data_IF_389201875349
#
_entry.id   IF_389201875349
#
_cell.length_a   1.000
_cell.length_b   1.000
_cell.length_c   1.000
_cell.angle_alpha   90.00
_cell.angle_beta   90.00
_cell.angle_gamma   90.00
#
_symmetry.space_group_name_H-M   'P 1'
#
loop_
_entity.id
_entity.type
_entity.pdbx_description
1 polymer ?
#
# COMPACT_ATOMS: atom_id res chain seq x y z
N UNK A 1 -1.59 -10.70 -43.02
CA UNK A 1 -1.14 -9.40 -42.79
C UNK A 1 -3.09 -8.46 -42.50
N UNK A 2 -3.19 -8.64 -41.41
CA UNK A 2 -4.32 -7.92 -40.23
C UNK A 2 -3.99 -8.39 -38.93
N UNK A 3 -3.30 -6.66 -38.50
CA UNK A 3 -3.20 -6.48 -36.85
C UNK A 3 -4.31 -6.01 -36.73
N UNK A 4 -4.67 -7.18 -35.05
CA UNK A 4 -5.97 -6.59 -34.67
C UNK A 4 -5.36 -5.78 -33.05
N UNK A 5 -4.44 -4.35 -33.39
CA UNK A 5 -4.74 -3.46 -32.32
C UNK A 5 -5.65 -2.62 -32.11
N UNK A 6 -6.25 -3.00 -30.74
CA UNK A 6 -7.27 -2.81 -30.02
C UNK A 6 -7.39 -2.79 -28.52
N UNK A 7 -6.01 -2.66 -28.03
CA UNK A 7 -6.23 -2.79 -26.40
C UNK A 7 -6.34 -1.30 -26.10
N UNK A 8 -7.63 -1.28 -25.61
CA UNK A 8 -7.58 -0.36 -24.64
C UNK A 8 -6.70 0.49 -23.91
N UNK A 9 -6.29 1.60 -23.67
CA UNK A 9 -5.45 1.51 -22.54
C UNK A 9 -5.94 1.93 -21.53
N UNK A 10 -5.73 0.91 -20.80
CA UNK A 10 -5.96 1.09 -19.35
C UNK A 10 -4.80 1.61 -18.86
N UNK A 11 -5.28 2.61 -17.69
CA UNK A 11 -4.51 3.27 -16.91
C UNK A 11 -3.34 2.25 -16.26
N UNK A 12 -2.15 2.21 -17.00
CA UNK A 12 -0.85 1.14 -16.31
C UNK A 12 -0.36 2.14 -15.52
N UNK A 13 0.75 1.43 -14.53
CA UNK A 13 2.11 1.69 -14.01
C UNK A 13 2.81 2.64 -14.76
N UNK A 14 3.39 3.49 -14.74
CA UNK A 14 4.26 3.96 -15.52
C UNK A 14 5.60 3.23 -16.08
N UNK A 15 6.14 3.02 -17.25
CA UNK A 15 7.45 1.94 -17.36
C UNK A 15 8.39 2.41 -16.59
N UNK A 16 8.84 3.26 -15.73
CA UNK A 16 9.63 3.63 -14.73
C UNK A 16 9.12 3.15 -13.73
N UNK A 17 8.14 2.88 -13.48
CA UNK A 17 7.68 2.60 -12.08
C UNK A 17 7.70 1.13 -12.24
N UNK A 18 7.23 0.18 -13.35
CA UNK A 18 6.84 -1.07 -13.70
C UNK A 18 8.86 -1.68 -13.22
N UNK A 19 9.58 -0.94 -14.38
CA UNK A 19 11.00 -1.22 -13.84
C UNK A 19 11.54 -1.44 -12.15
N UNK A 20 11.11 -0.19 -11.31
CA UNK A 20 11.32 -0.10 -10.22
C UNK A 20 10.69 -0.90 -9.53
N UNK A 21 9.02 -1.50 -9.50
CA UNK A 21 8.94 -2.22 -8.89
C UNK A 21 9.44 -4.17 -9.57
N UNK A 22 9.66 -4.35 -11.01
CA UNK A 22 10.65 -5.20 -11.61
C UNK A 22 11.85 -6.00 -10.29
N UNK A 23 12.46 -4.86 -9.98
CA UNK A 23 13.74 -4.64 -8.99
C UNK A 23 13.54 -4.92 -7.80
N UNK A 24 11.88 -4.48 -7.44
CA UNK A 24 12.33 -4.22 -6.12
C UNK A 24 11.79 -5.71 -5.34
N UNK A 25 10.85 -6.17 -6.45
CA UNK A 25 10.76 -7.77 -5.75
C UNK A 25 11.97 -8.43 -5.47
N UNK A 26 12.58 -8.40 -5.73
CA UNK A 26 14.54 -9.00 -5.78
C UNK A 26 15.17 -9.08 -4.16
N UNK A 27 14.71 -8.07 -3.64
CA UNK A 27 14.94 -7.28 -2.47
C UNK A 27 14.67 -8.51 -1.74
N UNK A 28 15.49 -8.83 -0.19
CA UNK A 28 15.31 -9.44 0.75
C UNK A 28 14.40 -8.84 1.73
N UNK A 29 13.27 -10.21 2.20
CA UNK A 29 12.35 -9.69 2.67
C UNK A 29 11.08 -9.41 2.09
N UNK A 30 10.71 -8.63 0.55
CA UNK A 30 9.86 -8.08 -0.09
C UNK A 30 8.72 -9.46 -0.57
N UNK A 31 7.77 -9.34 -0.43
CA UNK A 31 6.88 -10.42 -0.48
C UNK A 31 6.02 -9.71 -1.82
N UNK A 32 5.89 -10.36 -2.88
CA UNK A 32 4.79 -9.94 -4.21
C UNK A 32 3.75 -10.61 -3.94
N UNK A 33 2.29 -10.03 -3.92
CA UNK A 33 1.06 -10.80 -3.43
C UNK A 33 0.53 -10.48 -5.10
N UNK A 34 -0.53 -11.36 -5.57
CA UNK A 34 -1.10 -12.25 -7.01
C UNK A 34 -2.13 -10.56 -7.58
N UNK A 35 -2.14 -9.63 -6.82
CA UNK A 35 -2.71 -8.51 -7.04
C UNK A 35 -1.96 -7.39 -8.21
N UNK A 36 -0.22 -7.95 -7.58
CA UNK A 36 0.79 -6.69 -7.87
C UNK A 36 1.20 -6.22 -6.55
N UNK A 37 0.43 -6.10 -5.70
CA UNK A 37 1.14 -5.15 -4.59
C UNK A 37 2.51 -6.35 -3.93
N UNK A 38 3.22 -5.15 -3.75
CA UNK A 38 4.41 -5.68 -2.65
C UNK A 38 4.78 -5.11 -1.52
N UNK A 39 5.46 -5.89 -0.73
CA UNK A 39 5.37 -5.17 0.49
C UNK A 39 6.45 -6.19 1.38
N UNK A 40 7.19 -5.04 2.13
CA UNK A 40 7.87 -5.96 3.64
C UNK A 40 7.71 -5.43 4.79
N UNK A 41 7.86 -6.60 5.50
CA UNK A 41 7.57 -6.47 6.94
C UNK A 41 8.80 -5.55 7.62
N UNK A 42 8.79 -4.65 8.31
CA UNK A 42 9.24 -4.15 9.06
C UNK A 42 9.48 -4.24 10.67
N UNK A 43 8.48 -4.42 10.93
CA UNK A 43 7.80 -4.90 12.41
C UNK A 43 6.73 -5.77 12.25
N UNK A 44 7.23 -7.02 13.01
CA UNK A 44 5.95 -8.10 13.29
C UNK A 44 4.81 -7.26 14.41
N UNK A 45 3.72 -7.58 14.54
CA UNK A 45 3.01 -7.71 15.65
C UNK A 45 3.03 -9.13 16.26
N UNK A 46 2.65 -8.51 18.10
CA UNK A 46 2.40 -10.20 18.32
C UNK A 46 1.83 -11.44 18.15
N UNK A 47 2.05 -12.03 18.10
CA UNK A 47 1.52 -14.09 18.20
C UNK A 47 -0.40 -13.52 18.82
N UNK A 48 -1.28 -13.79 17.70
CA UNK A 48 -2.29 -13.17 18.05
C UNK A 48 -3.20 -11.90 18.05
N UNK A 49 -2.37 -11.11 17.40
CA UNK A 49 -2.71 -9.74 17.61
C UNK A 49 -4.34 -9.80 16.26
N UNK A 50 -5.13 -8.76 16.41
CA UNK A 50 -6.40 -8.36 15.91
C UNK A 50 -5.54 -7.60 14.61
N UNK A 51 -6.58 -8.30 13.86
CA UNK A 51 -6.38 -7.88 12.31
C UNK A 51 -7.85 -7.41 11.49
N UNK A 52 -8.11 -5.66 11.37
CA UNK A 52 -8.85 -5.48 10.78
C UNK A 52 -9.79 -6.56 9.51
N UNK A 53 -11.15 -6.39 10.55
CA UNK A 53 -11.93 -6.50 8.74
C UNK A 53 -12.46 -5.54 8.06
N UNK A 54 -12.81 -5.16 7.07
CA UNK A 54 -12.90 -4.25 5.87
C UNK A 54 -13.62 -2.98 6.15
N UNK A 55 -14.45 -2.70 7.54
CA UNK A 55 -14.99 -1.81 7.65
C UNK A 55 -13.97 -1.23 9.46
N UNK A 56 -13.36 -2.00 9.90
CA UNK A 56 -12.80 -1.66 11.25
C UNK A 56 -11.71 -0.75 11.33
N UNK A 57 -12.15 0.56 11.97
CA UNK A 57 -11.38 1.44 12.27
C UNK A 57 -9.96 1.44 12.73
N UNK A 58 -8.90 1.65 12.26
CA UNK A 58 -7.45 1.81 12.59
C UNK A 58 -7.04 2.98 12.99
N UNK A 59 -6.43 2.88 13.83
CA UNK A 59 -5.23 4.08 14.43
C UNK A 59 -3.98 4.27 13.77
N UNK A 60 -2.99 4.28 12.49
CA UNK A 60 -2.36 4.34 12.10
C UNK A 60 -1.13 5.57 12.09
N UNK A 61 0.10 4.75 12.26
CA UNK A 61 0.90 5.99 11.62
C UNK A 61 1.61 5.85 10.47
N UNK A 62 1.62 6.76 9.61
CA UNK A 62 2.47 6.04 8.09
C UNK A 62 3.25 7.26 7.48
N UNK A 63 3.49 7.50 6.61
CA UNK A 63 4.26 7.94 5.37
C UNK A 63 4.27 7.52 4.20
N UNK A 64 3.97 8.34 3.08
CA UNK A 64 3.76 8.31 1.68
C UNK A 64 4.88 9.16 1.15
N UNK A 65 5.91 8.35 -0.08
CA UNK A 65 7.05 8.55 -0.68
C UNK A 65 6.80 8.53 -2.28
N UNK A 66 7.26 9.13 -3.21
CA UNK A 66 7.09 8.63 -4.67
C UNK A 66 8.36 7.98 -4.44
N UNK A 67 9.28 6.85 -5.94
CA UNK A 67 9.45 6.19 -5.84
C UNK A 67 11.18 6.82 -6.11
N UNK A 68 11.38 8.41 -6.03
CA UNK A 68 12.19 8.78 -6.00
C UNK A 68 12.46 9.24 -4.65
N UNK A 69 11.88 9.09 -3.79
CA UNK A 69 11.75 9.54 -2.13
C UNK A 69 10.89 10.77 -1.88
N UNK A 70 10.30 11.67 -2.57
CA UNK A 70 9.38 12.66 -2.41
C UNK A 70 8.55 12.30 -1.59
N UNK A 71 8.32 12.88 -0.71
CA UNK A 71 7.16 12.54 0.49
C UNK A 71 5.99 13.47 0.29
N UNK A 72 4.93 13.06 0.16
CA UNK A 72 4.14 13.24 -0.48
C UNK A 72 3.13 13.71 0.81
N UNK A 73 2.61 13.21 2.09
CA UNK A 73 1.94 12.88 3.03
C UNK A 73 2.68 12.08 4.32
N UNK A 74 2.72 12.76 5.27
CA UNK A 74 3.05 11.94 6.99
C UNK A 74 2.30 11.87 8.08
N UNK A 75 1.62 11.23 8.82
CA UNK A 75 1.16 11.82 9.67
C UNK A 75 2.02 11.94 10.99
N UNK A 76 3.56 11.33 10.92
CA UNK A 76 4.45 12.00 11.56
C UNK A 76 5.07 13.23 11.66
N UNK A 77 5.02 14.06 10.24
CA UNK A 77 4.84 15.02 10.41
C UNK A 77 4.11 15.94 10.97
N UNK A 78 3.01 15.62 11.06
CA UNK A 78 1.66 16.22 11.83
C UNK A 78 1.78 16.32 13.18
N UNK A 79 2.65 15.35 13.96
CA UNK A 79 2.64 14.66 14.95
C UNK A 79 1.37 14.12 15.75
N UNK A 80 0.73 13.12 14.74
CA UNK A 80 -0.23 12.59 15.36
C UNK A 80 -0.78 11.37 14.29
N UNK A 81 -1.61 10.51 15.07
CA UNK A 81 -2.02 9.65 14.09
C UNK A 81 -2.82 9.55 13.65
N UNK A 82 -3.67 8.95 12.32
CA UNK A 82 -4.68 9.16 11.43
C UNK A 82 -5.47 7.95 11.76
N UNK A 83 -6.52 7.98 11.96
CA UNK A 83 -7.87 6.67 11.46
C UNK A 83 -8.38 6.40 9.97
N UNK A 84 -8.10 5.01 10.09
CA UNK A 84 -8.48 4.85 8.73
C UNK A 84 -9.21 3.29 8.97
N UNK A 85 -10.44 3.10 7.71
CA UNK A 85 -10.93 1.58 7.83
C UNK A 85 -10.26 1.13 6.26
N UNK A 86 -10.13 -0.26 6.24
CA UNK A 86 -9.79 -1.04 4.94
C UNK A 86 -10.53 -0.29 4.17
N UNK A 87 -11.96 0.05 4.08
CA UNK A 87 -12.96 -0.06 3.00
C UNK A 87 -12.76 1.80 2.81
N UNK A 88 -11.87 2.65 3.06
CA UNK A 88 -11.90 4.10 2.74
C UNK A 88 -10.67 4.83 2.34
N UNK A 89 -9.95 3.56 2.16
CA UNK A 89 -8.23 4.05 1.56
C UNK A 89 -8.39 3.08 -0.22
N UNK A 90 -7.33 3.35 -1.13
CA UNK A 90 -6.52 3.22 -1.99
C UNK A 90 -6.23 1.27 -1.72
N UNK A 91 -6.76 0.76 -2.83
CA UNK A 91 -6.92 -0.89 -3.07
C UNK A 91 -5.73 -1.52 -2.27
N UNK A 92 -4.74 -0.90 -2.46
CA UNK A 92 -3.42 -1.42 -1.88
C UNK A 92 -3.22 -1.68 -0.82
N UNK A 93 -3.38 -0.42 0.06
CA UNK A 93 -3.83 -0.47 1.42
C UNK A 93 -5.29 -0.97 1.70
N UNK A 94 -6.16 -1.52 1.36
CA UNK A 94 -7.43 -2.31 1.51
C UNK A 94 -6.88 -3.19 1.49
N UNK A 95 -6.03 -4.16 0.77
CA UNK A 95 -5.40 -5.63 0.59
C UNK A 95 -4.65 -5.90 2.18
N UNK A 96 -3.28 -4.89 2.38
CA UNK A 96 -2.50 -4.96 3.06
C UNK A 96 -2.95 -4.84 4.71
N UNK A 97 -3.74 -3.79 4.84
CA UNK A 97 -4.42 -3.48 5.85
C UNK A 97 -4.70 -4.80 6.84
N UNK A 98 -5.80 -5.84 5.93
CA UNK A 98 -6.42 -6.69 6.25
C UNK A 98 -5.50 -7.76 6.51
N UNK A 99 -4.18 -8.23 5.71
CA UNK A 99 -3.32 -8.87 6.23
C UNK A 99 -2.01 -8.89 7.15
N UNK A 100 -2.05 -7.43 7.82
CA UNK A 100 -1.68 -7.01 9.01
C UNK A 100 -2.17 -7.31 9.94
N UNK A 101 -1.34 -6.93 11.36
CA UNK A 101 -2.32 -7.21 12.90
C UNK A 101 -2.10 -5.97 13.63
N UNK A 102 -2.53 -5.86 14.44
CA UNK A 102 -2.02 -4.67 15.61
C UNK A 102 -0.32 -4.73 15.81
N UNK A 103 0.06 -3.57 15.86
CA UNK A 103 1.39 -3.85 16.36
C UNK A 103 2.62 -3.67 15.00
N UNK A 104 2.41 -4.09 13.59
CA UNK A 104 2.78 -4.42 12.70
C UNK A 104 3.02 -3.19 11.94
N UNK A 105 4.52 -3.12 11.35
CA UNK A 105 5.19 -2.04 10.58
C UNK A 105 5.30 -2.63 9.48
N UNK A 106 4.42 -2.31 8.47
CA UNK A 106 5.42 -2.67 6.76
C UNK A 106 5.35 -1.43 6.11
N UNK A 107 6.46 -1.84 5.18
CA UNK A 107 6.41 -1.25 3.77
C UNK A 107 5.76 -1.34 2.73
N UNK A 108 4.73 -0.80 2.25
CA UNK A 108 4.36 -1.21 0.79
C UNK A 108 4.83 -0.54 -0.56
N UNK A 109 4.70 -1.37 -1.48
CA UNK A 109 5.14 -0.31 -2.80
C UNK A 109 3.95 -0.90 -3.69
N UNK A 110 3.38 0.33 -4.18
CA UNK A 110 1.66 0.07 -4.40
C UNK A 110 1.65 0.87 -6.31
N UNK A 111 1.47 -0.64 -6.62
CA UNK A 111 1.25 0.00 -8.12
C UNK A 111 0.20 1.20 -8.44
N UNK A 112 0.27 1.59 -9.41
CA UNK A 112 -0.87 2.65 -9.57
C UNK A 112 -2.17 1.96 -9.65
N UNK A 113 -2.52 1.12 -10.56
CA UNK A 113 -3.76 0.28 -10.71
C UNK A 113 -4.43 -0.20 -9.12
N UNK A 114 -3.55 -0.28 -8.36
CA UNK A 114 -3.88 -0.31 -6.85
C UNK A 114 -4.28 1.11 -5.93
N UNK A 115 -3.49 1.88 -6.90
CA UNK A 115 -3.21 3.68 -5.71
C UNK A 115 -4.71 4.19 -6.61
N UNK A 116 -3.87 5.96 -7.69
CA UNK A 116 -4.67 6.73 -8.36
C UNK A 116 -4.89 6.58 -10.05
N UNK A 117 -4.06 5.43 -10.32
CA UNK A 117 -4.51 5.07 -11.69
C UNK A 117 -3.79 6.22 -12.57
N UNK A 118 -4.46 6.95 -13.76
CA UNK A 118 -4.24 7.56 -14.78
C UNK A 118 -4.68 8.96 -13.65
N UNK A 119 -5.20 9.38 -12.54
CA UNK A 119 -5.37 10.73 -12.01
C UNK A 119 -4.04 11.09 -11.45
N UNK A 120 -4.28 12.60 -11.72
CA UNK A 120 -3.26 13.64 -10.75
C UNK A 120 -3.95 13.50 -9.34
N UNK A 121 -2.91 13.13 -8.88
CA UNK A 121 -3.31 13.14 -7.07
C UNK A 121 -2.61 14.43 -6.16
N UNK A 122 -3.01 15.66 -5.89
CA UNK A 122 -2.47 16.57 -4.70
C UNK A 122 -1.12 17.36 -5.95
N UNK A 123 -0.13 17.96 -5.01
CA UNK A 123 0.83 18.28 -5.95
C UNK A 123 1.72 17.49 -6.43
N UNK A 124 2.07 16.20 -5.91
CA UNK A 124 3.71 15.42 -6.46
C UNK A 124 3.07 13.77 -6.87
N UNK A 125 2.01 13.62 -7.06
CA UNK A 125 1.42 12.15 -7.64
C UNK A 125 0.70 12.21 -8.78
N UNK A 126 1.93 12.52 -9.73
CA UNK A 126 1.40 12.00 -11.23
C UNK A 126 0.49 10.64 -11.78
N UNK A 127 -0.23 10.86 -13.00
CA UNK A 127 -0.69 9.47 -13.25
C UNK A 127 0.17 8.44 -13.58
N UNK A 128 -0.30 7.16 -13.52
CA UNK A 128 0.56 5.96 -13.30
C UNK A 128 1.98 5.91 -12.09
N UNK A 129 1.57 6.69 -11.83
CA UNK A 129 2.89 6.50 -10.29
C UNK A 129 2.85 5.77 -9.28
N UNK A 130 4.03 4.99 -8.78
CA UNK A 130 3.94 4.06 -7.56
C UNK A 130 4.15 4.39 -6.42
N UNK A 131 3.35 4.16 -5.69
CA UNK A 131 3.34 4.74 -4.35
C UNK A 131 4.00 4.34 -3.29
N UNK A 132 5.32 4.39 -2.63
CA UNK A 132 5.87 3.56 -1.24
C UNK A 132 5.41 4.11 0.34
N UNK A 133 4.88 3.47 0.61
CA UNK A 133 4.06 3.43 2.46
C UNK A 133 5.02 3.02 3.55
N UNK A 134 5.31 3.68 3.92
CA UNK A 134 5.29 2.63 5.55
C UNK A 134 4.35 2.97 6.10
N UNK A 135 3.70 1.83 6.69
CA UNK A 135 2.32 1.77 7.50
C UNK A 135 2.42 1.19 8.28
N UNK A 136 2.05 1.14 10.27
CA UNK A 136 1.87 0.91 11.24
C UNK A 136 0.71 1.17 11.81
N UNK A 137 0.18 -0.37 12.14
CA UNK A 137 -1.25 -0.29 12.67
C UNK A 137 -1.17 -0.36 14.92
N UNK A 138 -1.56 0.64 14.54
CA UNK A 138 -1.59 1.32 16.39
C UNK A 138 -2.03 0.89 17.23
N UNK A 139 -3.71 0.44 16.82
CA UNK A 139 -4.69 0.31 17.51
C UNK A 139 -5.70 -0.59 16.56
N UNK A 140 -6.30 -1.44 16.46
CA UNK A 140 -7.79 -2.08 16.04
C UNK A 140 -8.48 -1.62 16.96
N UNK A 141 -9.80 -0.61 16.23
CA UNK A 141 -10.71 -0.38 16.89
C UNK A 141 -12.19 -0.67 16.92
N UNK A 142 -12.31 -2.26 16.96
CA UNK A 142 -13.39 -2.57 17.22
C UNK A 142 -13.62 -4.56 16.82
N UNK A 143 -14.43 -4.94 16.51
CA UNK A 143 -14.85 -5.78 15.58
C UNK A 143 -13.21 -6.34 14.16
N UNK A 144 -13.17 -7.54 14.72
CA UNK A 144 -11.45 -7.69 14.19
C UNK A 144 -11.31 -9.10 14.26
N UNK A 145 -10.26 -9.81 13.48
CA UNK A 145 -10.35 -11.47 12.65
C UNK A 145 -9.13 -11.31 13.95
N UNK A 146 -8.49 -12.82 13.93
CA UNK A 146 -7.06 -13.26 14.29
C UNK A 146 -6.06 -12.85 13.24
N UNK A 147 -4.82 -12.49 13.33
CA UNK A 147 -3.76 -11.72 11.84
C UNK A 147 -3.84 -13.66 11.90
N UNK A 148 -3.84 -13.51 9.86
CA UNK A 148 -3.29 -15.30 9.77
C UNK A 148 -1.74 -14.87 10.06
N UNK A 149 -1.30 -16.39 10.26
CA UNK A 149 0.46 -16.94 10.52
C UNK A 149 0.93 -16.63 9.16
N UNK A 150 1.73 -15.83 9.08
CA UNK A 150 2.44 -15.94 7.65
C UNK A 150 3.10 -17.17 7.17
#
# INVERSE_FOLDING_TARGET
MLAALLALAAAATTPEGLAWLDENKNKAGVVVLPSGLQYKVLKEAPAGAKSPLVGTPCSCHYRGTLIDGTEFDSSYKRGQPTTFAPNQVIKGWTEAMQLMGEGDKWELYVPSELAYGDRQRGQHITPGAVLVFEIEILEVKGDSKPKAAA
#
